data_IF_470309355795
#
_entry.id   IF_470309355795
#
_cell.length_a   1.000
_cell.length_b   1.000
_cell.length_c   1.000
_cell.angle_alpha   90.00
_cell.angle_beta   90.00
_cell.angle_gamma   90.00
#
_symmetry.space_group_name_H-M   'P 1'
#
loop_
_entity.id
_entity.type
_entity.pdbx_description
1 polymer ?
#
# COMPACT_ATOMS: atom_id res chain seq x y z
N UNK A 1 47.75 -5.35 20.62
CA UNK A 1 46.47 -5.53 20.58
C UNK A 1 45.63 -5.09 19.10
N UNK A 2 45.42 -6.19 18.77
CA UNK A 2 44.89 -6.75 17.24
C UNK A 2 43.54 -6.39 17.05
N UNK A 3 43.14 -4.94 16.07
CA UNK A 3 41.92 -4.74 15.67
C UNK A 3 41.75 -6.02 15.00
N UNK A 4 40.63 -6.34 14.66
CA UNK A 4 39.75 -7.32 13.76
C UNK A 4 39.03 -6.38 12.54
N UNK A 5 39.02 -7.51 11.39
CA UNK A 5 38.79 -7.02 10.08
C UNK A 5 37.14 -6.61 9.91
N UNK A 6 37.34 -5.75 9.30
CA UNK A 6 35.41 -5.42 8.93
C UNK A 6 35.17 -5.96 7.71
N UNK A 7 34.44 -7.16 7.64
CA UNK A 7 33.74 -7.13 6.75
C UNK A 7 32.53 -6.63 6.11
N UNK A 8 33.24 -5.36 5.17
CA UNK A 8 32.06 -4.55 4.34
C UNK A 8 31.34 -5.37 3.26
N UNK A 9 30.62 -4.59 2.52
CA UNK A 9 29.81 -4.91 1.38
C UNK A 9 30.53 -5.97 0.40
N UNK A 10 31.35 -6.14 0.49
CA UNK A 10 31.59 -7.50 -0.33
C UNK A 10 31.15 -9.08 0.23
N UNK A 11 30.75 -9.14 1.56
CA UNK A 11 29.80 -10.03 1.78
C UNK A 11 28.63 -10.85 2.00
N UNK A 12 27.48 -9.58 1.08
CA UNK A 12 26.65 -9.20 0.47
C UNK A 12 25.87 -10.18 -0.32
N UNK A 13 24.91 -10.95 0.02
CA UNK A 13 24.21 -11.90 -1.69
C UNK A 13 24.87 -10.95 -2.79
N UNK A 14 24.78 -9.42 -2.67
CA UNK A 14 24.50 -8.54 -4.16
C UNK A 14 26.07 -8.57 -4.66
N UNK A 15 26.86 -9.10 -3.94
CA UNK A 15 28.46 -8.68 -4.29
C UNK A 15 28.37 -10.04 -5.12
N UNK A 16 28.50 -9.40 -6.58
CA UNK A 16 28.89 -9.84 -7.59
C UNK A 16 30.33 -10.80 -8.14
N UNK A 17 30.60 -12.01 -7.83
CA UNK A 17 31.58 -12.74 -8.01
C UNK A 17 31.74 -13.73 -6.78
N UNK A 18 31.22 -15.20 -7.15
CA UNK A 18 31.83 -16.27 -6.96
C UNK A 18 31.17 -17.47 -7.62
N UNK A 19 32.21 -17.46 -9.22
CA UNK A 19 32.17 -18.48 -9.70
C UNK A 19 32.97 -19.69 -9.11
N UNK A 20 32.67 -20.74 -8.11
CA UNK A 20 33.43 -22.12 -7.75
C UNK A 20 32.33 -22.95 -7.42
N UNK A 21 32.56 -24.18 -8.74
CA UNK A 21 32.20 -25.06 -8.95
C UNK A 21 33.14 -25.95 -8.26
N UNK A 22 32.62 -26.55 -7.16
CA UNK A 22 33.38 -27.66 -6.57
C UNK A 22 32.18 -28.80 -6.28
N UNK A 23 32.61 -30.06 -6.74
CA UNK A 23 31.44 -31.24 -6.80
C UNK A 23 31.76 -32.09 -5.79
N UNK A 24 30.82 -32.66 -5.17
CA UNK A 24 30.45 -34.32 -4.32
C UNK A 24 30.69 -34.28 -2.96
N UNK A 25 30.15 -35.06 -2.33
CA UNK A 25 28.65 -35.46 -2.65
C UNK A 25 27.77 -36.06 -0.89
N UNK A 26 27.02 -36.32 -0.87
CA UNK A 26 25.54 -36.94 -0.08
C UNK A 26 25.88 -37.11 0.85
N UNK A 27 25.42 -36.27 2.55
CA UNK A 27 24.74 -37.34 3.07
C UNK A 27 22.72 -36.90 3.54
N UNK A 28 22.32 -37.88 3.56
CA UNK A 28 20.76 -38.24 3.43
C UNK A 28 20.63 -38.48 4.90
N UNK A 29 18.79 -37.22 5.56
CA UNK A 29 18.31 -38.43 6.42
C UNK A 29 17.09 -37.13 5.99
N UNK A 30 16.28 -37.82 6.09
CA UNK A 30 14.74 -36.89 6.23
C UNK A 30 13.66 -36.85 7.51
N UNK A 31 13.41 -35.79 7.65
CA UNK A 31 12.30 -35.51 8.28
C UNK A 31 11.89 -33.98 8.38
N UNK A 32 10.51 -33.47 7.22
CA UNK A 32 9.44 -33.95 7.68
C UNK A 32 8.39 -34.17 6.40
N UNK A 33 7.56 -35.49 6.04
CA UNK A 33 6.45 -35.04 5.42
C UNK A 33 5.19 -34.90 6.49
N UNK A 34 4.40 -33.73 5.87
CA UNK A 34 2.77 -33.93 6.39
C UNK A 34 2.14 -35.24 6.52
N UNK A 35 0.78 -35.00 7.23
CA UNK A 35 -0.60 -35.28 6.69
C UNK A 35 -1.52 -35.58 8.45
N UNK A 36 -2.32 -35.18 8.26
CA UNK A 36 -3.20 -34.72 9.65
C UNK A 36 -4.22 -36.17 10.14
N UNK A 37 -5.06 -35.64 11.25
CA UNK A 37 -5.69 -36.79 12.19
C UNK A 37 -7.13 -36.69 12.09
N UNK A 38 -7.43 -38.31 11.11
CA UNK A 38 -9.34 -38.45 11.21
C UNK A 38 -9.71 -38.77 12.86
N UNK A 39 -11.06 -38.20 12.22
CA UNK A 39 -12.29 -38.23 13.45
C UNK A 39 -12.33 -40.30 13.30
N UNK A 40 -12.50 -40.04 15.03
CA UNK A 40 -13.27 -41.28 15.36
C UNK A 40 -14.23 -41.14 16.47
N UNK A 41 -15.62 -41.48 16.36
CA UNK A 41 -17.06 -41.22 17.01
C UNK A 41 -16.78 -42.53 18.08
N UNK A 42 -17.34 -41.79 19.03
CA UNK A 42 -18.74 -43.26 19.66
C UNK A 42 -19.32 -42.41 21.07
N UNK A 43 -20.15 -42.89 21.22
CA UNK A 43 -21.40 -41.79 22.07
C UNK A 43 -21.92 -43.12 23.40
N UNK A 44 -22.47 -42.12 24.41
CA UNK A 44 -23.35 -42.26 24.90
C UNK A 44 -23.57 -41.81 26.91
N UNK A 45 -23.96 -41.06 26.73
CA UNK A 45 -24.90 -40.96 28.33
C UNK A 45 -24.68 -40.09 29.52
N UNK A 46 -25.20 -39.03 30.25
CA UNK A 46 -25.48 -38.46 31.09
C UNK A 46 -25.45 -38.62 32.81
N UNK A 47 -25.72 -37.35 33.96
CA UNK A 47 -25.55 -36.05 33.58
C UNK A 47 -25.21 -35.16 34.73
N UNK A 48 -25.35 -33.44 34.35
CA UNK A 48 -25.74 -32.44 35.31
C UNK A 48 -24.63 -31.87 36.45
N UNK A 49 -24.00 -30.92 36.57
CA UNK A 49 -24.12 -29.98 37.41
C UNK A 49 -23.42 -28.32 37.03
N UNK A 50 -23.44 -27.97 37.74
CA UNK A 50 -23.08 -26.29 36.82
C UNK A 50 -22.51 -25.04 37.68
N UNK A 51 -21.50 -24.53 37.11
CA UNK A 51 -20.82 -23.12 37.42
C UNK A 51 -19.32 -23.30 36.76
N UNK A 52 -18.65 -21.97 36.51
CA UNK A 52 -19.20 -20.59 36.43
C UNK A 52 -18.84 -20.03 35.41
N UNK A 53 -19.31 -18.96 34.64
CA UNK A 53 -18.96 -18.28 33.85
C UNK A 53 -17.66 -17.72 33.35
N UNK A 54 -17.02 -18.19 32.53
CA UNK A 54 -15.98 -17.85 32.19
C UNK A 54 -16.52 -16.35 31.18
N UNK A 55 -15.95 -14.80 31.98
CA UNK A 55 -15.71 -13.98 31.03
C UNK A 55 -14.67 -14.25 30.26
N UNK A 56 -15.37 -14.77 28.96
CA UNK A 56 -14.45 -14.40 27.58
C UNK A 56 -14.50 -13.29 27.64
N UNK A 57 -13.40 -12.41 27.72
CA UNK A 57 -12.49 -11.21 27.08
C UNK A 57 -12.47 -11.67 25.78
N UNK A 58 -14.04 -11.17 25.01
CA UNK A 58 -13.88 -10.68 23.63
C UNK A 58 -13.40 -8.72 23.88
N UNK A 59 -11.69 -9.16 23.29
CA UNK A 59 -11.27 -8.59 22.91
C UNK A 59 -11.77 -8.27 21.44
N UNK A 60 -12.58 -7.40 21.60
CA UNK A 60 -13.68 -6.77 20.50
C UNK A 60 -11.93 -5.29 19.93
N UNK A 61 -11.60 -6.06 18.78
CA UNK A 61 -10.79 -5.07 18.15
C UNK A 61 -11.97 -3.69 17.67
N UNK A 62 -12.27 -2.67 18.74
CA UNK A 62 -12.25 -1.52 18.14
C UNK A 62 -11.78 -1.35 17.77
N UNK A 63 -11.88 -0.94 16.37
CA UNK A 63 -11.53 -0.32 14.98
C UNK A 63 -11.26 1.00 15.19
N UNK A 64 -10.53 1.06 16.34
CA UNK A 64 -10.63 2.71 16.75
C UNK A 64 -10.22 3.84 15.35
N UNK A 65 -11.32 4.30 14.73
CA UNK A 65 -11.48 5.01 14.06
C UNK A 65 -10.09 5.79 14.06
N UNK A 66 -9.52 6.49 12.93
CA UNK A 66 -8.26 7.22 12.85
C UNK A 66 -8.33 8.75 13.46
N UNK A 67 -8.50 9.66 14.81
CA UNK A 67 -9.52 11.06 15.01
C UNK A 67 -8.41 11.56 13.85
N UNK A 68 -9.22 13.05 13.55
CA UNK A 68 -9.11 13.90 12.16
C UNK A 68 -7.89 14.52 11.92
N UNK A 69 -7.30 14.53 13.57
CA UNK A 69 -5.76 15.44 13.57
C UNK A 69 -4.78 14.14 13.10
N UNK A 70 -5.19 12.89 13.70
CA UNK A 70 -4.03 11.66 13.31
C UNK A 70 -4.38 11.54 12.23
N UNK A 71 -5.36 11.68 11.28
CA UNK A 71 -5.05 11.29 10.10
C UNK A 71 -4.47 12.14 9.26
N UNK A 72 -4.68 13.84 9.36
CA UNK A 72 -4.50 14.87 8.89
C UNK A 72 -2.70 14.79 9.00
N UNK A 73 -2.35 14.80 10.39
CA UNK A 73 -0.84 14.10 10.25
C UNK A 73 0.14 12.97 9.61
N UNK A 74 -0.51 12.09 9.14
CA UNK A 74 -0.72 10.52 8.02
C UNK A 74 -0.63 11.16 6.79
N UNK A 75 -1.74 12.13 6.41
CA UNK A 75 -1.69 12.91 5.12
C UNK A 75 -0.20 13.55 5.10
N UNK A 76 0.30 14.08 5.61
CA UNK A 76 1.08 14.81 5.44
C UNK A 76 2.36 14.33 5.29
N UNK A 77 2.22 12.83 6.32
CA UNK A 77 3.41 12.07 5.67
C UNK A 77 3.32 11.63 4.27
N UNK A 78 2.31 10.95 4.47
CA UNK A 78 2.12 10.89 2.83
C UNK A 78 2.15 11.74 1.63
N UNK A 79 1.76 12.68 1.62
CA UNK A 79 1.90 13.92 1.03
C UNK A 79 3.70 14.26 0.61
N UNK A 80 4.54 13.79 2.18
CA UNK A 80 5.96 14.31 1.56
C UNK A 80 6.89 12.85 0.76
N UNK A 81 6.20 11.48 1.37
CA UNK A 81 6.68 10.78 0.84
C UNK A 81 6.72 10.42 -0.78
N UNK A 82 4.76 10.77 -1.37
CA UNK A 82 4.54 10.71 -2.39
C UNK A 82 5.85 11.57 -3.20
N UNK A 83 5.64 13.10 -2.46
CA UNK A 83 7.08 14.26 -3.34
C UNK A 83 8.02 13.28 -3.22
N UNK A 84 8.54 12.76 -2.22
CA UNK A 84 10.23 11.92 -2.49
C UNK A 84 10.02 11.33 -3.71
N UNK A 85 9.22 9.99 -3.63
CA UNK A 85 9.32 8.53 -4.27
C UNK A 85 8.67 9.07 -6.12
N UNK A 86 8.35 10.78 -5.77
CA UNK A 86 7.81 11.18 -7.46
C UNK A 86 9.14 11.26 -8.39
N UNK A 87 10.46 11.73 -8.05
CA UNK A 87 11.41 12.12 -8.41
C UNK A 87 12.02 10.48 -8.96
N UNK A 88 11.95 9.49 -7.70
CA UNK A 88 12.28 8.80 -8.38
C UNK A 88 11.75 7.44 -8.84
N UNK A 89 10.19 7.76 -9.48
CA UNK A 89 9.48 6.67 -10.15
C UNK A 89 9.67 8.00 -11.93
N UNK A 90 9.74 8.78 -11.72
CA UNK A 90 10.17 9.57 -13.05
C UNK A 90 11.46 9.03 -13.81
N UNK A 91 12.72 8.96 -13.16
CA UNK A 91 13.56 8.53 -13.33
C UNK A 91 13.76 7.28 -13.72
N UNK A 92 12.94 6.65 -13.09
CA UNK A 92 13.02 4.74 -13.52
C UNK A 92 11.94 5.01 -14.69
N UNK A 93 11.11 5.51 -15.07
CA UNK A 93 10.27 6.05 -16.33
C UNK A 93 11.14 6.10 -17.30
N UNK A 94 12.29 7.02 -16.70
CA UNK A 94 13.59 7.50 -17.50
C UNK A 94 14.13 6.34 -18.55
N UNK A 95 14.52 5.25 -17.86
CA UNK A 95 15.52 3.99 -17.84
C UNK A 95 14.48 2.96 -18.30
N UNK A 96 13.11 2.92 -18.87
CA UNK A 96 12.42 2.44 -19.99
C UNK A 96 12.55 2.50 -21.10
N UNK A 97 13.52 3.41 -21.35
CA UNK A 97 14.21 3.78 -23.36
C UNK A 97 15.23 2.13 -23.52
N UNK A 98 14.83 1.89 -24.32
CA UNK A 98 16.40 0.65 -24.90
C UNK A 98 17.59 1.31 -24.59
N UNK A 99 17.48 2.83 -24.99
CA UNK A 99 19.34 3.79 -24.94
C UNK A 99 19.21 3.93 -23.37
N UNK A 100 18.46 3.92 -22.71
CA UNK A 100 18.22 4.33 -21.23
C UNK A 100 18.96 3.38 -20.46
N UNK A 101 18.11 2.07 -20.79
CA UNK A 101 18.28 0.67 -20.39
C UNK A 101 19.85 0.18 -20.55
N UNK A 102 20.17 0.33 -21.48
CA UNK A 102 21.01 -0.18 -22.11
C UNK A 102 22.78 0.45 -21.34
N UNK A 103 22.37 1.62 -21.35
CA UNK A 103 23.35 2.98 -20.78
C UNK A 103 23.60 2.35 -18.87
N UNK A 104 22.51 1.56 -18.76
CA UNK A 104 22.46 1.45 -17.25
C UNK A 104 22.75 -0.12 -17.00
N UNK A 105 22.97 -1.13 -18.37
CA UNK A 105 22.94 -2.19 -18.25
C UNK A 105 21.91 -3.31 -17.72
N UNK A 106 20.95 -2.41 -18.16
CA UNK A 106 19.56 -3.47 -18.31
C UNK A 106 19.34 -4.07 -19.63
N UNK A 107 18.19 -4.80 -19.36
CA UNK A 107 17.59 -5.30 -20.38
C UNK A 107 16.19 -4.36 -20.72
N UNK A 108 15.79 -3.72 -21.71
CA UNK A 108 14.90 -2.92 -22.06
C UNK A 108 13.34 -3.69 -21.15
N UNK A 109 12.63 -4.87 -21.71
CA UNK A 109 11.52 -5.75 -20.80
C UNK A 109 12.23 -5.63 -19.46
N UNK A 110 13.34 -6.04 -19.06
CA UNK A 110 13.39 -5.71 -17.24
C UNK A 110 13.54 -4.32 -16.63
N UNK A 111 13.96 -3.63 -17.43
CA UNK A 111 13.76 -2.01 -16.93
C UNK A 111 11.88 -1.68 -16.83
N UNK A 112 11.27 -2.01 -18.07
CA UNK A 112 9.96 -1.86 -18.25
C UNK A 112 9.10 -2.53 -16.99
N UNK A 113 9.67 -3.92 -16.87
CA UNK A 113 9.37 -4.55 -15.30
C UNK A 113 9.56 -4.13 -14.46
N UNK A 114 10.52 -3.19 -13.41
CA UNK A 114 11.02 -2.82 -12.71
C UNK A 114 9.97 -1.44 -12.52
N UNK A 115 9.92 -0.83 -13.57
CA UNK A 115 9.20 0.60 -13.80
C UNK A 115 7.28 0.45 -13.12
N UNK A 116 7.23 -0.64 -13.90
CA UNK A 116 5.72 -1.44 -13.66
C UNK A 116 5.73 -1.70 -11.81
N UNK A 117 6.69 -2.11 -11.06
CA UNK A 117 6.52 -2.11 -9.90
C UNK A 117 6.66 -0.96 -8.77
N UNK A 118 7.40 0.05 -9.42
CA UNK A 118 7.78 0.90 -8.94
C UNK A 118 6.17 1.82 -9.07
N UNK A 119 5.86 1.87 -10.34
CA UNK A 119 4.64 2.68 -10.42
C UNK A 119 3.21 2.18 -9.58
N UNK A 120 3.61 0.42 -8.73
CA UNK A 120 2.16 0.13 -8.40
C UNK A 120 2.51 0.45 -6.94
N UNK A 121 3.68 0.40 -6.20
CA UNK A 121 4.04 1.38 -5.11
C UNK A 121 3.84 2.15 -4.95
N UNK A 122 3.95 3.43 -5.78
CA UNK A 122 3.44 4.82 -6.16
C UNK A 122 2.62 4.53 -6.02
N UNK A 123 1.33 4.05 -6.59
CA UNK A 123 -0.11 3.75 -7.11
C UNK A 123 -0.32 3.86 -5.66
N UNK A 124 -0.22 3.18 -4.33
CA UNK A 124 -0.77 2.63 -3.20
C UNK A 124 -0.55 3.57 -1.99
N UNK A 125 0.74 4.70 -2.53
CA UNK A 125 0.63 5.48 -1.61
C UNK A 125 -0.46 6.96 -2.08
N UNK A 126 -0.83 6.54 -3.39
CA UNK A 126 -1.44 7.75 -3.98
C UNK A 126 -3.23 7.34 -3.50
N UNK A 127 -3.32 6.30 -3.18
CA UNK A 127 -4.82 5.60 -2.89
C UNK A 127 -5.02 5.78 -1.11
N UNK A 128 -3.53 5.21 -0.38
CA UNK A 128 -3.49 6.12 0.90
C UNK A 128 -3.90 7.10 1.59
N UNK A 129 -3.36 8.34 0.31
CA UNK A 129 -3.78 9.80 0.70
C UNK A 129 -4.94 9.65 0.20
N UNK A 130 -5.47 9.49 -0.82
CA UNK A 130 -6.93 9.51 -0.82
C UNK A 130 -7.88 9.05 0.06
N UNK A 131 -7.65 7.84 0.89
CA UNK A 131 -8.42 7.24 1.78
C UNK A 131 -7.91 8.21 3.29
N UNK A 132 -7.14 8.59 3.17
CA UNK A 132 -6.73 9.87 4.48
C UNK A 132 -7.71 10.75 4.27
N UNK A 133 -7.68 11.52 3.50
CA UNK A 133 -8.48 12.36 3.25
C UNK A 133 -10.01 12.47 3.51
N UNK A 134 -10.48 11.01 2.53
CA UNK A 134 -12.15 11.02 2.89
C UNK A 134 -12.07 10.39 4.46
N UNK A 135 -11.49 9.93 4.86
CA UNK A 135 -11.65 9.87 6.72
C UNK A 135 -11.82 11.15 7.50
N UNK A 136 -10.53 12.09 6.79
CA UNK A 136 -10.36 13.45 7.09
C UNK A 136 -12.01 14.14 7.13
N UNK A 137 -12.75 13.42 5.56
CA UNK A 137 -14.02 14.75 5.40
C UNK A 137 -15.12 13.83 6.06
N UNK A 138 -15.28 12.68 7.19
CA UNK A 138 -16.12 11.66 7.45
C UNK A 138 -16.65 10.92 6.35
N UNK A 139 -16.31 10.85 5.55
CA UNK A 139 -16.62 10.15 4.21
C UNK A 139 -16.18 8.39 3.97
N UNK A 140 -17.21 7.64 4.60
CA UNK A 140 -17.03 6.15 4.45
C UNK A 140 -16.98 5.57 3.35
N UNK A 141 -15.68 4.55 2.96
CA UNK A 141 -15.36 3.90 1.62
C UNK A 141 -16.29 2.51 1.76
N UNK A 142 -17.45 1.87 1.43
CA UNK A 142 -17.91 0.92 1.61
C UNK A 142 -16.75 -0.16 1.17
N UNK A 143 -16.93 -0.85 1.79
CA UNK A 143 -15.89 -1.83 1.53
C UNK A 143 -17.14 -3.22 0.86
N UNK A 144 -16.61 -3.85 -0.57
CA UNK A 144 -18.20 -4.19 -1.32
C UNK A 144 -18.99 -5.16 -0.32
N UNK A 145 -20.08 -4.55 0.17
CA UNK A 145 -20.84 -5.59 1.08
C UNK A 145 -22.01 -6.32 -0.14
N UNK A 146 -21.67 -7.50 -0.75
CA UNK A 146 -22.35 -8.68 -1.23
C UNK A 146 -21.62 -10.06 -1.49
N UNK A 147 -22.13 -10.39 -0.72
CA UNK A 147 -22.09 -12.41 -0.03
C UNK A 147 -21.40 -12.92 -1.70
N UNK A 148 -20.43 -13.28 -1.85
CA UNK A 148 -19.74 -14.20 -3.05
C UNK A 148 -18.25 -14.68 -2.88
N UNK A 149 -18.13 -15.85 -2.69
CA UNK A 149 -16.87 -16.83 -2.39
C UNK A 149 -16.04 -16.36 -4.09
N UNK A 150 -14.77 -15.51 -3.42
CA UNK A 150 -13.97 -15.36 -4.40
C UNK A 150 -12.94 -14.20 -4.65
N UNK A 151 -11.80 -13.96 -4.20
CA UNK A 151 -10.73 -13.24 -4.55
C UNK A 151 -11.25 -11.37 -5.51
N UNK A 152 -12.20 -10.75 -5.04
CA UNK A 152 -12.69 -9.72 -6.00
C UNK A 152 -13.05 -8.29 -5.30
N UNK A 153 -12.85 -8.49 -3.62
CA UNK A 153 -13.51 -7.47 -2.50
C UNK A 153 -11.94 -6.15 -3.20
N UNK A 154 -10.80 -6.01 -3.15
CA UNK A 154 -9.92 -5.77 -3.44
C UNK A 154 -10.11 -4.60 -4.39
N UNK A 155 -10.43 -5.18 -5.64
CA UNK A 155 -10.63 -4.23 -7.25
C UNK A 155 -11.81 -3.23 -6.66
N UNK A 156 -12.52 -4.02 -6.08
CA UNK A 156 -13.79 -3.32 -6.08
C UNK A 156 -13.47 -1.77 -4.49
N UNK A 157 -13.46 -2.36 -3.68
CA UNK A 157 -12.77 -1.31 -2.64
C UNK A 157 -11.93 0.02 -2.74
N UNK A 158 -10.79 -0.45 -4.09
CA UNK A 158 -10.25 0.65 -4.75
C UNK A 158 -10.63 1.67 -5.81
N UNK A 159 -11.93 1.23 -6.16
CA UNK A 159 -12.79 1.32 -7.20
C UNK A 159 -13.60 2.56 -6.67
N UNK A 160 -14.10 2.14 -5.55
CA UNK A 160 -14.58 2.38 -4.77
C UNK A 160 -14.54 4.17 -3.62
N UNK A 161 -13.00 4.13 -3.52
CA UNK A 161 -12.36 5.34 -3.59
C UNK A 161 -12.47 6.34 -4.36
N UNK A 162 -12.39 5.83 -5.69
CA UNK A 162 -12.43 7.24 -6.62
C UNK A 162 -13.82 7.56 -7.05
N UNK A 163 -14.55 6.41 -6.50
CA UNK A 163 -15.75 6.54 -6.98
C UNK A 163 -16.83 7.23 -6.25
N UNK A 164 -16.33 7.41 -4.85
CA UNK A 164 -16.87 8.25 -3.53
C UNK A 164 -16.16 9.47 -4.22
N UNK A 165 -15.10 10.41 -4.98
CA UNK A 165 -14.66 11.52 -5.01
C UNK A 165 -15.71 12.09 -6.01
N UNK A 166 -16.15 11.62 -6.78
CA UNK A 166 -17.26 11.44 -8.13
C UNK A 166 -18.50 12.18 -7.81
N UNK A 167 -19.06 12.14 -6.78
CA UNK A 167 -20.21 12.21 -5.68
C UNK A 167 -19.95 13.60 -5.68
N UNK A 168 -21.34 14.30 -6.05
CA UNK A 168 -21.41 15.79 -6.29
C UNK A 168 -21.25 16.44 -4.63
N UNK A 169 -21.68 15.85 -3.93
CA UNK A 169 -21.92 15.72 -2.12
C UNK A 169 -20.89 15.73 -1.43
N UNK A 170 -19.53 15.16 -2.54
CA UNK A 170 -18.01 15.13 -1.53
C UNK A 170 -17.80 16.16 -1.43
N UNK A 171 -16.99 16.81 -0.14
CA UNK A 171 -16.34 17.77 -0.22
C UNK A 171 -15.06 18.24 -0.54
N UNK A 172 -14.20 16.89 -1.45
CA UNK A 172 -13.41 16.88 -2.20
C UNK A 172 -12.93 16.97 -3.98
N UNK A 173 -14.81 17.06 -4.28
CA UNK A 173 -15.41 16.74 -5.32
C UNK A 173 -14.78 17.88 -6.86
N UNK A 174 -14.84 19.13 -6.22
CA UNK A 174 -14.27 20.18 -6.73
C UNK A 174 -12.84 19.93 -6.80
N UNK A 175 -11.84 20.04 -6.19
CA UNK A 175 -10.79 19.50 -6.47
C UNK A 175 -10.02 18.30 -6.94
N UNK A 176 -11.22 17.11 -6.48
CA UNK A 176 -10.31 15.75 -6.79
C UNK A 176 -11.42 15.04 -7.59
N UNK A 177 -12.56 15.08 -7.62
CA UNK A 177 -13.87 14.84 -7.89
C UNK A 177 -13.93 15.23 -9.42
N UNK A 178 -13.69 16.47 -10.23
CA UNK A 178 -13.87 16.20 -11.77
C UNK A 178 -12.57 17.03 -12.07
N UNK A 179 -13.04 17.84 -13.38
CA UNK A 179 -11.68 18.02 -14.40
C UNK A 179 -10.39 16.97 -14.61
N UNK A 180 -8.99 17.09 -15.06
CA UNK A 180 -8.26 17.01 -15.08
C UNK A 180 -7.68 15.89 -14.32
N UNK A 181 -7.80 16.22 -13.00
CA UNK A 181 -7.28 15.73 -11.52
C UNK A 181 -8.17 14.21 -11.92
N UNK A 182 -9.48 14.17 -12.06
CA UNK A 182 -9.92 13.38 -11.31
C UNK A 182 -10.06 12.21 -12.67
N UNK A 183 -9.61 12.78 -14.27
CA UNK A 183 -9.54 12.41 -15.42
C UNK A 183 -7.84 11.48 -14.67
N UNK A 184 -6.75 12.01 -14.70
CA UNK A 184 -5.15 11.67 -14.40
C UNK A 184 -5.36 10.57 -12.95
N UNK A 185 -6.52 10.31 -12.24
CA UNK A 185 -6.75 9.73 -11.22
C UNK A 185 -6.83 7.73 -11.55
N UNK A 186 -8.20 8.18 -12.83
CA UNK A 186 -8.85 7.35 -13.24
C UNK A 186 -7.62 6.30 -14.07
N UNK A 187 -7.28 7.91 -14.85
CA UNK A 187 -5.80 6.91 -15.61
C UNK A 187 -4.33 6.03 -14.73
N UNK A 188 -4.39 6.68 -13.61
CA UNK A 188 -3.66 5.97 -12.57
C UNK A 188 -4.23 4.84 -12.70
N UNK A 189 -5.01 4.68 -12.02
CA UNK A 189 -5.97 3.22 -11.67
C UNK A 189 -5.59 2.56 -12.65
N UNK A 190 -6.22 2.59 -14.06
CA UNK A 190 -6.09 2.29 -15.22
C UNK A 190 -4.56 1.26 -15.82
N UNK A 191 -3.86 2.22 -15.52
CA UNK A 191 -2.33 1.59 -15.89
C UNK A 191 -1.96 0.67 -15.02
N UNK A 192 -2.57 0.86 -13.64
CA UNK A 192 -1.72 0.23 -12.31
C UNK A 192 -2.52 -1.20 -12.69
N UNK A 193 -3.46 -1.69 -12.51
CA UNK A 193 -4.70 -2.64 -13.40
C UNK A 193 -4.02 -3.45 -14.46
N UNK A 194 -3.57 -2.23 -15.41
CA UNK A 194 -3.20 -3.30 -16.59
C UNK A 194 -1.43 -3.40 -16.51
N UNK A 195 -0.52 -2.74 -15.66
CA UNK A 195 0.37 -3.27 -15.91
C UNK A 195 0.67 -4.58 -14.28
N UNK A 196 -0.97 -4.43 -13.46
CA UNK A 196 0.03 -5.79 -12.68
C UNK A 196 -0.49 -6.84 -13.30
N UNK A 197 -1.16 -6.90 -13.98
CA UNK A 197 -1.70 -8.61 -15.29
C UNK A 197 -0.54 -8.64 -16.28
N UNK A 198 0.02 -7.48 -16.35
CA UNK A 198 1.69 -7.82 -17.83
C UNK A 198 2.42 -7.87 -16.63
N UNK A 199 2.54 -8.06 -15.53
CA UNK A 199 4.06 -8.75 -14.48
C UNK A 199 4.32 -10.26 -14.65
N UNK A 200 2.65 -10.47 -14.33
CA UNK A 200 2.55 -12.00 -14.09
C UNK A 200 2.23 -12.67 -14.72
N UNK A 201 2.27 -12.64 -16.21
CA UNK A 201 1.87 -13.39 -17.54
C UNK A 201 3.64 -13.57 -18.09
N UNK A 202 4.47 -14.88 -17.59
CA UNK A 202 5.63 -14.86 -18.55
C UNK A 202 5.74 -15.06 -20.07
N UNK A 203 6.93 -14.57 -20.60
CA UNK A 203 7.12 -14.79 -22.02
C UNK A 203 6.01 -15.16 -22.94
N UNK A 204 5.32 -14.40 -22.91
CA UNK A 204 3.67 -14.18 -23.84
C UNK A 204 3.21 -12.87 -23.52
N UNK A 205 2.92 -12.41 -23.19
CA UNK A 205 2.01 -11.24 -23.24
C UNK A 205 2.93 -9.70 -23.63
N UNK A 206 3.93 -9.86 -24.55
CA UNK A 206 4.22 -8.82 -25.16
C UNK A 206 4.25 -7.78 -26.18
N UNK A 207 2.81 -8.38 -27.08
CA UNK A 207 2.18 -7.67 -28.06
C UNK A 207 1.10 -6.85 -28.06
N UNK A 208 0.54 -7.05 -26.80
CA UNK A 208 -0.39 -5.82 -26.65
C UNK A 208 -1.06 -4.93 -25.66
N UNK A 209 -0.22 -4.76 -24.58
CA UNK A 209 0.22 -3.43 -23.83
C UNK A 209 1.07 -2.26 -24.94
N UNK A 210 0.84 -0.97 -25.03
CA UNK A 210 1.62 -0.47 -25.51
C UNK A 210 2.97 -0.05 -25.17
N UNK A 211 3.19 0.15 -25.12
CA UNK A 211 4.58 0.82 -24.43
C UNK A 211 4.76 1.63 -23.24
N UNK A 212 5.07 1.28 -22.35
CA UNK A 212 5.12 2.69 -21.05
C UNK A 212 5.50 4.18 -21.57
N UNK A 213 6.03 4.20 -22.65
CA UNK A 213 6.30 5.57 -23.26
C UNK A 213 5.12 6.57 -23.78
N UNK A 214 4.13 5.53 -24.05
CA UNK A 214 3.34 5.86 -24.62
C UNK A 214 1.80 6.80 -23.69
N UNK A 215 2.02 6.67 -22.74
CA UNK A 215 1.56 7.66 -21.83
C UNK A 215 2.54 8.68 -21.03
N UNK A 216 1.83 10.16 -20.98
CA UNK A 216 1.56 10.98 -20.46
C UNK A 216 2.11 10.75 -18.97
N UNK A 217 3.03 10.10 -18.14
CA UNK A 217 3.31 10.16 -17.05
C UNK A 217 3.50 11.51 -16.53
N UNK A 218 4.06 12.03 -16.79
CA UNK A 218 4.56 13.66 -15.96
C UNK A 218 3.40 14.41 -16.27
N UNK A 219 2.40 14.17 -16.95
CA UNK A 219 0.63 14.96 -16.52
C UNK A 219 -0.07 14.52 -15.76
N UNK A 220 0.05 12.76 -16.04
CA UNK A 220 -0.64 12.35 -15.15
C UNK A 220 -0.22 12.72 -13.21
N UNK A 221 0.68 11.99 -13.25
CA UNK A 221 1.20 12.67 -11.80
C UNK A 221 1.16 13.97 -11.86
N UNK A 222 1.43 14.76 -12.35
CA UNK A 222 1.74 16.30 -12.23
C UNK A 222 -0.22 17.01 -11.41
N UNK A 223 -0.58 16.54 -12.42
CA UNK A 223 -2.57 16.35 -12.16
C UNK A 223 -2.84 16.01 -10.67
N UNK A 224 -2.65 14.25 -10.36
CA UNK A 224 -2.77 13.96 -9.45
C UNK A 224 -1.75 14.72 -8.29
N UNK A 225 -0.57 15.10 -8.07
CA UNK A 225 -0.11 15.50 -7.02
C UNK A 225 -0.17 17.13 -6.75
N UNK A 226 -0.75 18.06 -7.77
CA UNK A 226 -1.55 18.90 -7.83
C UNK A 226 -2.64 18.99 -7.10
N UNK A 227 -3.35 17.81 -7.55
CA UNK A 227 -5.00 17.44 -6.33
C UNK A 227 -4.95 17.64 -5.38
N UNK A 228 -4.00 16.78 -4.84
CA UNK A 228 -3.66 16.25 -3.52
C UNK A 228 -3.09 17.53 -2.66
N UNK A 229 -2.37 18.38 -3.36
CA UNK A 229 -1.76 19.38 -2.49
C UNK A 229 -2.87 20.82 -2.39
N UNK A 230 -3.64 21.02 -3.13
CA UNK A 230 -5.16 21.36 -3.21
C UNK A 230 -5.92 20.43 -2.05
N UNK A 231 -6.13 18.72 -2.06
CA UNK A 231 -7.37 18.40 -0.89
C UNK A 231 -6.44 18.93 0.20
N UNK A 232 -4.99 18.61 0.54
CA UNK A 232 -4.26 19.33 1.55
C UNK A 232 -4.89 20.12 2.34
N UNK A 233 -4.34 21.04 1.46
CA UNK A 233 -4.83 22.73 1.92
C UNK A 233 -6.67 22.60 2.96
N UNK A 234 -7.49 21.89 1.96
CA UNK A 234 -8.62 21.75 2.75
C UNK A 234 -8.78 21.05 3.84
N UNK A 235 -8.21 19.88 3.88
CA UNK A 235 -8.46 18.74 4.88
C UNK A 235 -7.34 19.35 6.40
N UNK A 236 -6.36 20.32 6.21
CA UNK A 236 -6.03 21.58 7.33
C UNK A 236 -6.70 22.46 7.69
N UNK A 237 -7.56 23.08 6.55
CA UNK A 237 -8.40 23.70 7.32
C UNK A 237 -9.88 23.47 8.04
N UNK A 238 -9.98 22.10 7.24
CA UNK A 238 -11.27 21.55 8.30
C UNK A 238 -11.23 21.07 9.62
N UNK A 239 -9.62 20.35 10.10
CA UNK A 239 -8.80 19.89 11.13
C UNK A 239 -9.17 21.49 11.84
N UNK A 240 -8.19 22.57 11.63
CA UNK A 240 -8.26 23.43 12.75
C UNK A 240 -9.63 24.27 12.64
N UNK A 241 -10.62 24.47 11.78
CA UNK A 241 -12.07 25.11 11.95
C UNK A 241 -12.30 24.13 13.38
N UNK A 242 -12.28 22.29 13.74
CA UNK A 242 -13.22 21.92 14.69
C UNK A 242 -12.03 22.16 15.75
N UNK A 243 -11.22 22.10 15.90
CA UNK A 243 -10.37 22.56 16.85
C UNK A 243 -10.92 23.85 17.85
N UNK A 244 -10.85 24.75 17.36
CA UNK A 244 -11.77 26.17 17.18
C UNK A 244 -12.72 25.98 17.88
N UNK A 245 -13.59 24.98 17.33
CA UNK A 245 -14.93 24.92 17.88
C UNK A 245 -15.67 23.84 18.93
N UNK A 246 -14.39 23.02 19.42
CA UNK A 246 -14.32 22.46 20.78
C UNK A 246 -13.77 22.93 21.71
N UNK A 247 -14.60 23.67 22.67
CA UNK A 247 -14.20 24.52 24.18
C UNK A 247 -13.99 23.68 24.45
N UNK A 248 -13.01 22.08 24.98
CA UNK A 248 -12.95 21.79 25.85
C UNK A 248 -11.98 22.18 27.35
N UNK A 249 -12.37 22.01 28.33
CA UNK A 249 -11.43 22.34 29.21
C UNK A 249 -9.95 22.17 29.20
N UNK A 250 -9.01 23.07 29.97
CA UNK A 250 -7.58 22.72 29.78
C UNK A 250 -7.08 21.64 30.32
N UNK A 251 -6.85 20.62 30.19
CA UNK A 251 -6.34 19.32 30.88
C UNK A 251 -6.99 17.94 30.95
N UNK A 252 -6.74 17.25 29.68
CA UNK A 252 -5.91 15.84 29.78
C UNK A 252 -5.70 15.44 28.36
N UNK A 253 -4.48 14.78 28.42
CA UNK A 253 -4.10 14.36 27.24
C UNK A 253 -3.38 14.97 26.07
N UNK A 254 -2.18 16.11 26.74
CA UNK A 254 -1.55 16.45 25.48
C UNK A 254 -0.06 15.46 25.36
N UNK A 255 -0.80 14.03 26.02
CA UNK A 255 0.68 13.21 25.69
C UNK A 255 0.91 12.22 24.77
N UNK A 256 0.76 12.31 23.68
CA UNK A 256 1.94 11.58 22.83
C UNK A 256 2.00 11.94 21.38
N UNK A 257 2.48 12.75 21.34
CA UNK A 257 2.79 13.78 20.09
C UNK A 257 4.47 13.09 19.37
N UNK A 258 5.04 12.73 20.12
CA UNK A 258 6.34 12.31 19.89
C UNK A 258 6.66 10.58 19.42
N UNK A 259 5.69 9.55 19.62
CA UNK A 259 5.88 7.98 18.81
C UNK A 259 5.88 7.87 17.96
N UNK A 260 4.56 7.73 17.35
CA UNK A 260 4.64 7.75 15.65
C UNK A 260 4.92 8.32 14.72
N UNK A 261 5.82 8.33 14.24
CA UNK A 261 6.65 9.64 13.90
C UNK A 261 6.66 8.63 12.33
N UNK A 262 6.91 7.88 11.88
CA UNK A 262 7.03 7.06 10.78
C UNK A 262 6.86 5.84 10.57
N UNK A 263 6.34 5.00 12.28
CA UNK A 263 5.84 3.55 12.00
C UNK A 263 5.04 2.79 11.41
N UNK A 264 4.13 3.47 11.62
CA UNK A 264 2.93 3.49 10.45
C UNK A 264 2.97 2.79 9.22
N UNK A 265 4.25 4.00 8.86
CA UNK A 265 4.30 3.85 7.10
C UNK A 265 5.10 2.51 6.65
N UNK A 266 6.07 1.87 7.99
CA UNK A 266 6.56 0.70 7.57
C UNK A 266 5.70 -0.15 8.04
N UNK A 267 5.09 -0.34 9.25
CA UNK A 267 3.97 -2.28 9.30
C UNK A 267 2.88 -1.68 8.99
N UNK A 268 2.15 -0.61 8.30
CA UNK A 268 0.86 -0.68 7.71
C UNK A 268 1.48 -0.97 5.81
N UNK A 269 2.89 -0.29 5.33
CA UNK A 269 2.75 -1.21 3.88
C UNK A 269 2.90 -2.27 4.16
N UNK A 270 2.94 -2.94 5.10
CA UNK A 270 2.59 -4.51 4.17
C UNK A 270 1.05 -5.59 4.50
N UNK A 271 0.39 -4.70 4.98
CA UNK A 271 -0.55 -5.56 5.16
C UNK A 271 -2.14 -4.77 5.41
N UNK A 272 -2.29 -4.30 4.32
CA UNK A 272 -3.54 -2.88 3.73
C UNK A 272 -4.80 -3.95 3.41
N UNK A 273 -5.15 -5.36 3.87
CA UNK A 273 -5.28 -5.93 3.83
C UNK A 273 -6.92 -5.58 5.37
N UNK A 274 -8.48 -5.41 4.95
CA UNK A 274 -9.47 -5.67 6.57
C UNK A 274 -9.04 -6.88 6.74
#
# INVERSE_FOLDING_TARGET
>A
MTYTSSNGLAASIWASGRSHIHTTPRHVDPRSRSVPPQASSNSLLAPAAPNPTAALSSSSRTTTSLAPVQALHRLEQTCLRLRWKSVDLERSWQRTSPEEAAAHGFDAAVAERNFKLDFYEFYAWIEQALVLLQRIFGVEILSGGGGGKGGGGWHAYHHNVLTALGDVDNPLHEVLGMGDVNHALWKAKELRNRWKDAAGEGEGASTTTPPTRMYDLRWILGQILSGLEAAYVLAREKVHGQEKGDVSPPGVGAEDRNGEGWEWMVEEQMDWEP
#
